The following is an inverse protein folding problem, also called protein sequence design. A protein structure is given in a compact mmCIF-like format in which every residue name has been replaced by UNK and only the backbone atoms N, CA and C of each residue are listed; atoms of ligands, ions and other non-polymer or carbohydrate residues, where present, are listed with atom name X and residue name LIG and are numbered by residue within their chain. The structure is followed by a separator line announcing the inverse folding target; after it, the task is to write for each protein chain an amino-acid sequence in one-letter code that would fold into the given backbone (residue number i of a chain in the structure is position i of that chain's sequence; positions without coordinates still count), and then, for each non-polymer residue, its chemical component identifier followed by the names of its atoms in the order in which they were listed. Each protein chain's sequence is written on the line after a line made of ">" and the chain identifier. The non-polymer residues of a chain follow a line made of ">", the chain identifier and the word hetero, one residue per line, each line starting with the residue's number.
data_IF_250113007785
#
_entry.id   IF_250113007785
#
_cell.length_a   1.000
_cell.length_b   1.000
_cell.length_c   1.000
_cell.angle_alpha   90.00
_cell.angle_beta   90.00
_cell.angle_gamma   90.00
#
_symmetry.space_group_name_H-M   'P 1'
#
loop_
_entity.id
_entity.type
_entity.pdbx_description
1 polymer ?
#
# COMPACT_ATOMS: atom_id res chain seq x y z
N UNK A 1 32.95 27.02 3.69
CA UNK A 1 32.95 26.72 4.71
C UNK A 1 31.69 26.24 5.22
N UNK A 2 31.15 24.65 5.13
CA UNK A 2 29.75 24.56 5.11
C UNK A 2 29.42 24.33 6.34
N UNK A 3 28.23 24.69 7.14
CA UNK A 3 27.74 24.90 8.00
C UNK A 3 27.17 23.11 8.41
N UNK A 4 27.64 22.65 10.03
CA UNK A 4 27.38 21.23 10.29
C UNK A 4 26.31 20.63 10.52
N UNK A 5 25.03 21.64 10.52
CA UNK A 5 24.31 21.34 11.24
C UNK A 5 22.72 20.79 10.45
N UNK A 6 23.03 19.82 10.24
CA UNK A 6 21.68 18.98 9.18
C UNK A 6 21.67 17.39 9.53
N UNK A 7 22.99 17.13 10.34
CA UNK A 7 22.97 15.76 10.85
C UNK A 7 22.41 15.02 12.15
N UNK A 8 21.06 15.76 12.31
CA UNK A 8 19.94 15.33 13.36
C UNK A 8 18.91 15.30 12.68
N UNK A 9 18.41 14.62 11.32
CA UNK A 9 17.01 14.13 11.70
C UNK A 9 17.38 12.84 12.79
N UNK A 10 16.33 12.99 13.48
CA UNK A 10 16.02 12.11 14.53
C UNK A 10 15.27 11.16 14.36
N UNK A 11 16.35 10.00 13.91
CA UNK A 11 15.95 8.75 13.75
C UNK A 11 15.02 8.36 14.68
N UNK A 12 13.29 8.30 14.55
CA UNK A 12 12.56 7.25 15.96
C UNK A 12 12.85 6.75 16.53
N UNK A 13 13.03 6.42 17.69
CA UNK A 13 13.32 5.60 18.72
C UNK A 13 13.25 4.36 18.31
N UNK A 14 13.87 3.37 18.37
CA UNK A 14 14.06 1.97 18.07
C UNK A 14 12.79 1.21 19.03
N UNK A 15 12.03 0.59 18.38
CA UNK A 15 10.72 0.07 19.06
C UNK A 15 9.48 0.79 19.30
N UNK A 16 9.60 1.87 18.30
CA UNK A 16 8.32 2.95 18.13
C UNK A 16 7.25 1.69 16.81
N UNK A 17 7.75 1.04 16.48
CA UNK A 17 7.08 0.68 14.97
C UNK A 17 6.52 -0.83 15.78
N UNK A 18 5.18 -0.84 15.42
CA UNK A 18 4.92 -2.19 15.70
C UNK A 18 5.02 -3.21 15.48
N UNK A 19 6.08 -3.73 14.12
CA UNK A 19 6.91 -4.62 13.94
C UNK A 19 7.87 -4.66 14.91
N UNK A 20 8.51 -4.27 14.65
CA UNK A 20 9.64 -3.58 15.62
C UNK A 20 9.19 -4.14 17.67
N UNK A 21 8.30 -3.52 17.61
CA UNK A 21 7.51 -4.50 18.56
C UNK A 21 7.42 -5.56 19.00
N UNK A 22 6.87 -6.20 17.81
CA UNK A 22 6.66 -7.74 17.68
C UNK A 22 7.55 -8.85 17.71
N UNK A 23 8.80 -7.99 16.70
CA UNK A 23 10.28 -8.58 17.18
C UNK A 23 10.80 -8.68 18.22
N UNK A 24 11.08 -7.70 18.93
CA UNK A 24 12.00 -7.45 20.47
C UNK A 24 10.99 -8.70 21.10
N UNK A 25 9.93 -8.55 21.38
CA UNK A 25 8.45 -9.67 21.87
C UNK A 25 8.50 -11.20 21.42
N UNK A 26 9.06 -11.85 20.95
CA UNK A 26 8.56 -13.11 20.37
C UNK A 26 10.30 -13.49 19.87
N UNK A 27 10.59 -12.54 20.17
CA UNK A 27 12.09 -13.49 19.35
C UNK A 27 13.07 -14.38 21.00
N UNK A 28 12.98 -15.44 19.85
CA UNK A 28 13.82 -16.64 20.61
C UNK A 28 15.03 -17.13 20.63
N UNK A 29 16.21 -16.51 21.58
CA UNK A 29 17.59 -16.66 21.83
C UNK A 29 17.96 -17.98 21.82
N UNK A 30 17.14 -18.98 21.90
CA UNK A 30 17.51 -20.43 21.91
C UNK A 30 16.57 -21.29 20.62
N UNK A 31 16.15 -20.52 19.83
CA UNK A 31 15.80 -21.24 18.57
C UNK A 31 16.83 -21.62 17.64
N UNK A 32 16.81 -22.71 16.98
CA UNK A 32 17.39 -23.27 15.77
C UNK A 32 17.42 -22.89 14.67
N UNK A 33 17.23 -21.81 14.57
CA UNK A 33 16.49 -21.07 13.11
C UNK A 33 17.91 -20.14 13.27
N UNK A 34 18.57 -19.63 11.86
CA UNK A 34 19.17 -18.79 12.01
C UNK A 34 18.49 -17.17 11.86
N UNK A 35 19.16 -16.26 12.50
CA UNK A 35 18.64 -15.00 13.42
C UNK A 35 17.76 -14.50 12.07
N UNK A 36 18.01 -14.37 10.76
CA UNK A 36 17.32 -13.77 9.44
C UNK A 36 15.98 -14.64 9.02
N UNK A 37 16.60 -16.11 9.17
CA UNK A 37 14.83 -17.37 9.16
C UNK A 37 14.12 -16.74 10.14
N UNK A 38 14.55 -16.64 11.72
CA UNK A 38 13.62 -16.12 12.58
C UNK A 38 12.37 -14.68 12.37
N UNK A 39 13.80 -13.82 11.75
CA UNK A 39 13.19 -12.49 11.43
C UNK A 39 12.28 -12.60 10.65
N UNK A 40 12.57 -13.41 9.05
CA UNK A 40 11.00 -13.71 7.94
C UNK A 40 10.11 -14.12 8.69
N UNK A 41 10.29 -15.59 9.66
CA UNK A 41 9.23 -16.31 10.23
C UNK A 41 8.26 -15.17 11.32
N UNK A 42 8.72 -14.60 12.30
CA UNK A 42 8.08 -13.14 13.18
C UNK A 42 7.35 -12.22 12.35
N UNK A 43 8.01 -11.57 11.14
CA UNK A 43 7.32 -10.71 10.35
C UNK A 43 6.25 -11.77 9.73
N UNK A 44 6.43 -12.68 9.26
CA UNK A 44 4.92 -13.33 8.52
C UNK A 44 4.52 -13.37 9.25
N UNK A 45 4.54 -13.88 10.84
CA UNK A 45 3.01 -14.13 12.19
C UNK A 45 2.69 -12.66 12.34
N UNK A 46 3.43 -11.61 12.46
CA UNK A 46 3.03 -10.23 12.86
C UNK A 46 1.88 -9.89 11.02
N UNK A 47 2.36 -10.05 9.93
CA UNK A 47 1.41 -9.84 8.74
C UNK A 47 -0.11 -10.76 9.24
N UNK A 48 0.04 -11.91 9.78
CA UNK A 48 -0.83 -12.74 10.00
C UNK A 48 -2.11 -12.49 11.25
N UNK A 49 -1.24 -11.13 11.99
CA UNK A 49 -2.61 -10.91 13.26
C UNK A 49 -3.53 -10.22 12.43
N UNK A 50 -4.85 -10.42 12.99
CA UNK A 50 -5.86 -9.63 13.05
C UNK A 50 -5.95 -8.57 13.57
N UNK A 51 -5.43 -8.05 14.65
CA UNK A 51 -5.32 -7.02 15.36
C UNK A 51 -3.86 -6.62 15.73
N UNK A 52 -3.63 -5.45 15.30
CA UNK A 52 -2.09 -5.13 16.34
C UNK A 52 -2.27 -4.45 17.31
N UNK A 53 -2.05 -4.48 18.43
CA UNK A 53 -2.09 -3.99 20.08
C UNK A 53 -2.01 -2.30 19.81
N UNK A 54 -2.73 -1.28 19.60
CA UNK A 54 -2.79 -0.16 19.90
C UNK A 54 -1.74 0.54 20.64
N UNK A 55 -1.35 -0.16 21.93
CA UNK A 55 -0.19 0.39 22.34
C UNK A 55 0.89 0.29 21.78
N UNK A 56 1.33 -0.95 20.92
CA UNK A 56 2.56 -0.66 20.54
C UNK A 56 2.69 0.30 19.27
N UNK A 57 1.56 0.97 18.71
CA UNK A 57 1.64 2.09 18.26
C UNK A 57 2.22 3.14 19.04
N UNK A 58 3.57 3.94 18.93
CA UNK A 58 3.87 5.06 19.31
C UNK A 58 2.84 6.55 19.15
N UNK A 59 2.18 6.40 17.76
CA UNK A 59 1.90 7.63 17.69
C UNK A 59 0.04 7.62 18.37
N UNK A 60 -0.15 6.00 18.54
CA UNK A 60 -1.64 6.37 19.41
C UNK A 60 -1.31 6.35 20.60
N UNK A 61 -0.22 5.72 21.33
CA UNK A 61 -0.01 5.98 22.42
C UNK A 61 0.86 7.15 23.10
N UNK A 62 0.31 8.45 22.52
CA UNK A 62 0.95 9.48 22.70
C UNK A 62 2.63 9.51 22.96
N UNK A 63 3.28 9.23 21.94
CA UNK A 63 4.69 8.84 21.58
C UNK A 63 5.36 7.94 22.45
N UNK A 64 4.73 7.29 23.55
CA UNK A 64 5.15 6.11 24.45
C UNK A 64 5.51 5.17 23.82
N UNK A 65 6.76 4.43 23.93
CA UNK A 65 6.62 3.10 23.52
C UNK A 65 6.64 2.17 24.79
N UNK A 66 5.34 1.46 24.08
CA UNK A 66 4.82 0.21 25.32
C UNK A 66 6.21 -0.38 25.66
N UNK A 67 7.15 -1.19 24.90
CA UNK A 67 8.41 -2.08 25.22
C UNK A 67 9.72 -0.95 24.79
N UNK A 68 10.86 -0.51 25.12
CA UNK A 68 12.01 -0.06 24.95
C UNK A 68 12.99 -1.03 24.81
N UNK A 69 13.19 -1.44 23.19
CA UNK A 69 14.27 -2.31 23.29
C UNK A 69 15.50 -1.82 24.00
N UNK A 70 16.49 -3.18 24.41
CA UNK A 70 17.53 -2.69 24.81
C UNK A 70 18.80 -2.93 23.94
N UNK A 71 19.33 -2.29 24.45
CA UNK A 71 21.13 -2.01 22.97
C UNK A 71 21.01 -3.33 22.22
N UNK A 72 21.59 -4.60 23.02
CA UNK A 72 21.72 -5.99 22.73
C UNK A 72 20.33 -6.21 21.32
N UNK A 73 19.27 -5.77 21.70
CA UNK A 73 18.28 -6.06 21.03
C UNK A 73 18.12 -5.54 20.34
N UNK A 74 18.97 -4.10 20.36
CA UNK A 74 18.69 -3.56 18.57
C UNK A 74 19.56 -3.40 17.73
N UNK A 75 20.88 -4.35 18.17
CA UNK A 75 21.82 -4.45 17.96
C UNK A 75 21.88 -5.87 17.06
N UNK A 76 21.49 -7.05 18.09
CA UNK A 76 21.02 -8.25 17.18
C UNK A 76 20.17 -8.66 16.65
N UNK A 77 18.50 -7.96 16.91
CA UNK A 77 17.23 -8.21 16.63
C UNK A 77 17.10 -7.17 15.47
N UNK A 78 17.10 -5.65 15.91
CA UNK A 78 16.16 -4.62 14.78
C UNK A 78 16.98 -4.13 13.60
N UNK A 79 17.97 -3.62 14.15
CA UNK A 79 19.13 -3.07 13.18
C UNK A 79 19.68 -4.00 12.34
N UNK A 80 20.06 -5.26 12.44
CA UNK A 80 20.10 -6.08 11.17
C UNK A 80 18.99 -6.62 9.91
N UNK A 81 17.80 -6.39 10.50
CA UNK A 81 16.60 -6.85 9.84
C UNK A 81 16.26 -5.56 8.48
N UNK A 82 16.45 -3.93 8.89
CA UNK A 82 16.19 -3.32 8.10
C UNK A 82 17.48 -1.51 8.50
N UNK A 83 17.89 -1.71 7.06
CA UNK A 83 18.91 -0.43 7.16
C UNK A 83 17.85 0.85 7.40
N UNK A 84 18.82 2.29 8.14
CA UNK A 84 17.89 3.28 8.66
C UNK A 84 17.00 3.81 8.07
N UNK A 85 17.35 4.17 6.51
CA UNK A 85 16.77 4.38 5.45
C UNK A 85 15.52 3.92 5.40
N UNK A 86 15.33 2.68 4.98
CA UNK A 86 14.00 2.05 4.93
C UNK A 86 12.82 2.10 6.23
N UNK A 87 13.77 1.89 7.47
CA UNK A 87 13.01 2.10 8.54
C UNK A 87 12.37 3.75 8.78
N UNK A 88 13.23 4.88 8.09
CA UNK A 88 12.20 6.08 7.99
C UNK A 88 11.16 6.01 7.25
N UNK A 89 11.27 5.22 6.00
CA UNK A 89 10.20 5.01 5.07
C UNK A 89 8.88 4.48 5.78
N UNK A 90 9.29 2.95 6.76
CA UNK A 90 8.35 2.68 7.71
C UNK A 90 7.55 3.15 8.45
N UNK A 91 8.38 3.79 9.17
CA UNK A 91 7.53 4.88 9.71
C UNK A 91 6.65 5.92 9.75
N UNK A 92 7.46 6.51 8.23
CA UNK A 92 6.29 7.42 7.87
C UNK A 92 4.48 6.84 7.18
N UNK A 93 5.36 5.22 6.33
CA UNK A 93 3.55 5.15 5.99
C UNK A 93 3.42 4.71 7.28
N UNK A 94 3.55 4.03 7.82
CA UNK A 94 2.68 3.77 9.47
C UNK A 94 1.73 4.73 10.10
N UNK A 95 2.72 6.19 10.09
CA UNK A 95 2.59 6.95 10.78
C UNK A 95 1.42 8.12 9.90
N UNK A 96 1.92 8.76 9.30
CA UNK A 96 1.09 9.60 8.74
C UNK A 96 -0.04 8.97 7.21
N UNK A 97 0.33 8.02 7.23
CA UNK A 97 -0.76 7.25 6.14
C UNK A 97 -1.24 7.88 4.77
N UNK A 98 0.22 8.45 4.07
CA UNK A 98 0.30 8.93 3.35
C UNK A 98 -0.79 8.24 2.40
N UNK A 99 -1.65 9.24 1.45
CA UNK A 99 -2.85 8.84 0.43
C UNK A 99 -1.62 8.40 -0.87
N UNK A 100 -2.10 7.27 -1.58
CA UNK A 100 -1.60 7.58 -3.33
C UNK A 100 -0.74 5.86 -2.83
N UNK A 101 0.13 6.35 -4.22
CA UNK A 101 0.56 5.22 -4.85
C UNK A 101 2.55 5.04 -4.36
N UNK A 102 2.77 3.93 -3.94
CA UNK A 102 4.23 3.17 -3.93
C UNK A 102 4.45 2.83 -4.49
N UNK A 103 5.51 3.51 -5.09
CA UNK A 103 6.03 2.77 -6.53
C UNK A 103 7.37 1.19 -5.83
N UNK A 104 7.06 0.36 -6.53
CA UNK A 104 8.45 -0.48 -6.05
C UNK A 104 9.32 -1.45 -7.34
N UNK A 105 10.39 -0.61 -7.17
CA UNK A 105 11.13 -1.31 -8.42
C UNK A 105 11.69 -2.79 -7.51
N UNK A 106 11.38 -3.69 -8.48
CA UNK A 106 11.81 -5.17 -8.63
C UNK A 106 13.16 -6.10 -9.67
N UNK A 107 12.89 -5.00 -10.38
CA UNK A 107 13.68 -5.59 -11.51
C UNK A 107 15.49 -4.48 -11.78
N UNK A 108 16.46 -4.79 -12.15
CA UNK A 108 17.61 -4.25 -12.17
C UNK A 108 18.18 -4.31 -13.47
N UNK A 109 17.97 -5.23 -14.21
CA UNK A 109 18.69 -5.40 -15.33
C UNK A 109 20.00 -5.36 -15.67
N UNK A 110 20.30 -4.51 -16.80
CA UNK A 110 21.46 -3.82 -17.00
C UNK A 110 21.58 -2.64 -16.63
N UNK A 111 22.30 -2.26 -15.27
CA UNK A 111 22.22 -1.38 -14.12
C UNK A 111 21.81 -0.31 -14.74
N UNK A 112 23.05 0.40 -15.78
CA UNK A 112 22.58 1.43 -16.15
C UNK A 112 21.97 2.34 -16.99
N UNK A 113 21.33 1.06 -18.36
CA UNK A 113 19.98 1.47 -19.05
C UNK A 113 18.86 1.19 -18.26
N UNK A 114 18.54 0.17 -17.24
CA UNK A 114 17.12 0.20 -16.67
C UNK A 114 17.08 1.06 -15.81
N UNK A 115 18.68 1.78 -15.18
CA UNK A 115 18.51 3.06 -14.18
C UNK A 115 17.87 4.12 -14.38
N UNK A 116 18.86 4.52 -15.57
CA UNK A 116 18.26 5.57 -16.25
C UNK A 116 16.59 5.50 -17.05
N UNK A 117 16.59 4.41 -17.22
CA UNK A 117 14.58 4.08 -17.68
C UNK A 117 13.95 4.72 -16.81
N UNK A 118 14.28 4.14 -15.62
CA UNK A 118 13.58 4.46 -14.51
C UNK A 118 13.46 5.30 -13.54
N UNK A 119 15.01 6.60 -13.71
CA UNK A 119 14.79 7.51 -13.72
C UNK A 119 14.16 8.74 -14.34
N UNK A 120 14.25 8.01 -15.63
CA UNK A 120 13.60 8.79 -17.01
C UNK A 120 11.99 9.12 -16.46
N UNK A 121 11.48 8.07 -15.83
CA UNK A 121 10.24 7.75 -15.80
C UNK A 121 9.55 8.27 -14.38
N UNK A 122 10.78 8.79 -13.92
CA UNK A 122 10.44 9.30 -11.82
C UNK A 122 10.47 10.81 -12.65
N UNK A 123 11.64 11.37 -13.55
CA UNK A 123 12.11 12.98 -13.51
C UNK A 123 10.39 13.29 -14.44
N UNK A 124 10.16 12.80 -15.56
CA UNK A 124 9.27 12.99 -17.05
C UNK A 124 7.86 12.64 -16.15
N UNK A 125 7.43 11.82 -15.09
CA UNK A 125 6.23 11.80 -14.98
C UNK A 125 5.76 12.91 -13.54
N UNK A 126 7.33 11.96 -12.68
CA UNK A 126 6.97 12.52 -11.30
C UNK A 126 7.36 14.18 -11.06
N UNK A 127 8.03 14.93 -12.49
CA UNK A 127 8.19 16.40 -12.09
C UNK A 127 7.08 17.17 -12.07
N UNK A 128 5.93 16.44 -13.05
CA UNK A 128 4.86 17.44 -13.48
C UNK A 128 4.31 17.65 -12.74
N UNK A 129 3.46 17.04 -11.22
CA UNK A 129 2.58 17.66 -10.60
C UNK A 129 2.99 18.67 -9.56
N UNK A 130 3.48 19.64 -9.92
CA UNK A 130 3.82 20.45 -8.98
C UNK A 130 4.12 20.12 -7.63
N UNK A 131 5.42 19.01 -7.93
CA UNK A 131 6.29 18.36 -6.72
C UNK A 131 7.69 19.60 -6.50
N UNK A 132 7.25 20.79 -6.52
CA UNK A 132 8.48 21.82 -6.42
C UNK A 132 9.53 21.29 -5.20
N UNK A 133 9.03 20.89 -3.71
CA UNK A 133 9.54 20.08 -2.98
C UNK A 133 10.13 18.54 -3.25
N UNK A 134 11.25 18.70 -3.22
CA UNK A 134 11.94 17.02 -3.24
C UNK A 134 12.31 16.34 -2.23
N UNK A 135 11.86 17.31 -0.96
CA UNK A 135 11.56 16.75 0.36
C UNK A 135 9.78 15.96 0.46
N UNK A 136 9.17 15.97 -0.60
CA UNK A 136 7.96 15.03 -0.07
C UNK A 136 7.91 13.48 -0.72
N UNK A 137 8.72 13.16 -1.24
CA UNK A 137 8.31 12.04 -2.22
C UNK A 137 9.50 10.91 -1.79
N UNK A 138 10.19 11.02 -1.18
CA UNK A 138 11.41 9.86 -0.51
C UNK A 138 10.88 8.67 0.32
N UNK A 139 9.77 8.59 0.49
CA UNK A 139 9.26 7.61 1.19
C UNK A 139 8.36 6.66 -0.28
N UNK A 140 7.77 7.19 -1.39
CA UNK A 140 7.05 6.60 -2.18
C UNK A 140 7.99 5.65 -3.51
N UNK A 141 9.00 5.74 -3.53
CA UNK A 141 10.02 4.92 -4.38
C UNK A 141 10.88 4.42 -3.04
N UNK A 142 10.77 3.01 -3.50
CA UNK A 142 11.13 2.03 -2.55
C UNK A 142 11.90 1.50 -4.32
N UNK A 143 13.19 1.83 -3.92
CA UNK A 143 14.46 0.89 -5.42
C UNK A 143 15.40 1.16 -4.64
N UNK A 144 15.70 -0.03 -3.85
CA UNK A 144 17.03 0.01 -3.12
C UNK A 144 17.05 -2.36 -3.76
N UNK A 145 18.55 -1.87 -4.71
CA UNK A 145 18.91 -3.25 -5.34
C UNK A 145 18.86 -4.64 -3.65
N UNK A 146 19.53 -4.24 -3.14
CA UNK A 146 19.72 -5.24 -1.97
C UNK A 146 18.96 -6.01 -1.44
N UNK A 147 17.37 -5.23 -1.32
CA UNK A 147 16.46 -5.29 -1.00
C UNK A 147 14.99 -5.90 -1.71
N UNK A 148 15.50 -5.15 -2.53
CA UNK A 148 13.97 -5.78 -3.34
C UNK A 148 14.49 -6.13 -4.99
N UNK A 149 15.44 -6.38 -5.45
CA UNK A 149 15.65 -7.40 -6.48
C UNK A 149 15.32 -8.91 -6.41
N UNK A 150 13.96 -8.90 -6.59
CA UNK A 150 13.06 -9.81 -6.71
C UNK A 150 12.68 -10.71 -7.69
N UNK A 151 12.30 -11.59 -7.74
CA UNK A 151 12.02 -12.39 -9.51
C UNK A 151 10.42 -11.60 -9.45
N UNK A 152 9.46 -12.00 -10.37
CA UNK A 152 8.35 -11.20 -10.79
C UNK A 152 6.74 -11.83 -9.90
N UNK A 153 7.21 -13.05 -9.80
CA UNK A 153 6.27 -13.87 -8.71
C UNK A 153 6.72 -14.20 -7.26
N UNK A 154 7.87 -13.71 -6.94
CA UNK A 154 8.57 -13.53 -5.39
C UNK A 154 7.84 -11.60 -4.78
N UNK A 155 7.26 -10.69 -5.44
CA UNK A 155 7.44 -9.18 -5.10
C UNK A 155 6.84 -9.50 -4.00
N UNK A 156 5.88 -9.94 -2.89
CA UNK A 156 5.41 -9.99 -1.84
C UNK A 156 6.69 -10.19 -0.81
N UNK A 157 8.05 -10.63 -1.12
CA UNK A 157 8.72 -10.51 0.18
C UNK A 157 9.66 -8.98 0.77
N UNK A 158 9.18 -7.91 -0.32
CA UNK A 158 8.61 -6.64 0.17
C UNK A 158 8.62 -6.55 1.52
N UNK A 159 7.10 -6.96 1.85
CA UNK A 159 6.63 -7.29 3.29
C UNK A 159 7.61 -7.65 4.31
N UNK A 160 8.78 -8.48 3.83
CA UNK A 160 9.36 -9.66 4.77
C UNK A 160 10.93 -8.33 5.73
N UNK A 161 10.58 -6.54 4.20
CA UNK A 161 11.58 -6.12 4.81
C UNK A 161 10.77 -4.52 5.39
N UNK A 162 9.52 -4.44 4.84
CA UNK A 162 8.76 -3.18 4.92
C UNK A 162 7.42 -3.56 5.20
N UNK A 163 6.84 -4.36 5.87
CA UNK A 163 5.55 -5.18 6.41
C UNK A 163 4.70 -3.94 6.69
N UNK A 164 4.61 -2.44 6.33
CA UNK A 164 3.99 -1.30 6.93
C UNK A 164 3.29 -0.90 5.52
N UNK A 165 3.75 -1.75 4.17
CA UNK A 165 3.05 -1.68 3.33
C UNK A 165 1.67 -1.87 3.34
N UNK A 166 1.43 -2.87 3.95
CA UNK A 166 0.09 -3.51 3.98
C UNK A 166 -0.74 -2.50 4.85
N UNK A 167 -0.82 -1.23 4.65
CA UNK A 167 -1.17 -0.28 5.60
C UNK A 167 -1.12 -0.54 7.38
N UNK A 168 -2.46 -0.38 7.40
CA UNK A 168 -2.92 -1.15 9.50
C UNK A 168 -2.58 -2.38 9.77
N UNK A 169 -1.47 -2.55 9.50
CA UNK A 169 -1.25 -4.11 10.46
C UNK A 169 -2.61 -4.51 11.88
N UNK A 170 -3.29 -5.54 11.35
CA UNK A 170 -4.09 -5.90 12.43
C UNK A 170 -5.25 -5.01 12.30
N UNK A 171 -5.50 -4.30 11.08
CA UNK A 171 -7.05 -3.85 10.85
C UNK A 171 -7.78 -5.35 10.22
N UNK A 172 -9.24 -5.79 10.77
CA UNK A 172 -10.04 -6.53 10.42
C UNK A 172 -9.58 -6.88 8.93
N UNK A 173 -9.33 -8.02 8.37
CA UNK A 173 -10.02 -8.36 7.15
C UNK A 173 -10.77 -8.06 6.32
N UNK A 174 -11.76 -7.80 7.25
CA UNK A 174 -13.36 -7.28 6.28
C UNK A 174 -13.18 -5.80 6.80
N UNK A 175 -13.89 -4.86 6.43
CA UNK A 175 -14.29 -3.47 6.93
C UNK A 175 -15.53 -3.38 7.36
N UNK A 176 -15.35 -2.93 8.33
CA UNK A 176 -16.51 -2.75 9.73
C UNK A 176 -18.10 -2.51 9.70
N UNK A 177 -19.24 -2.85 9.84
CA UNK A 177 -20.45 -2.72 9.23
C UNK A 177 -20.38 -1.21 9.26
N UNK A 178 -19.93 -0.08 9.79
CA UNK A 178 -19.70 1.26 9.52
C UNK A 178 -19.26 2.00 7.92
N UNK A 179 -18.35 1.79 7.94
CA UNK A 179 -17.57 1.67 6.84
C UNK A 179 -18.55 0.73 5.50
N UNK A 180 -19.06 -0.24 5.97
CA UNK A 180 -19.98 -0.79 4.57
C UNK A 180 -21.72 0.01 4.53
N UNK A 181 -21.85 0.56 5.72
CA UNK A 181 -22.73 1.60 5.51
C UNK A 181 -22.65 2.74 4.80
N UNK A 182 -21.21 3.87 5.09
CA UNK A 182 -21.21 4.42 4.15
C UNK A 182 -20.77 4.24 2.66
N UNK A 183 -20.47 3.44 2.40
CA UNK A 183 -20.22 2.85 1.10
C UNK A 183 -21.24 2.98 0.42
N UNK A 184 -22.26 2.28 1.32
CA UNK A 184 -23.95 2.03 0.69
C UNK A 184 -24.84 3.17 0.31
N UNK A 185 -24.42 4.07 1.46
CA UNK A 185 -25.25 5.44 1.57
C UNK A 185 -24.61 6.41 0.31
N UNK A 186 -22.65 6.13 -0.13
CA UNK A 186 -22.38 6.65 -1.14
C UNK A 186 -22.69 6.18 -2.21
N UNK A 187 -22.97 4.94 -2.50
CA UNK A 187 -23.31 4.44 -4.28
C UNK A 187 -24.69 4.46 -4.12
N UNK A 188 -25.90 4.44 -3.12
CA UNK A 188 -26.97 5.30 -3.14
C UNK A 188 -26.76 6.72 -3.25
N UNK A 189 -26.10 7.58 -3.06
CA UNK A 189 -26.30 8.90 -3.51
C UNK A 189 -25.37 9.04 -4.70
N UNK A 190 -24.39 8.42 -5.50
CA UNK A 190 -23.81 8.79 -6.58
C UNK A 190 -25.04 7.61 -7.71
N UNK A 191 -25.62 7.21 -7.47
CA UNK A 191 -27.07 6.67 -8.23
C UNK A 191 -27.92 7.32 -8.41
N UNK A 192 -28.58 8.39 -7.37
CA UNK A 192 -29.13 9.46 -7.17
C UNK A 192 -29.16 10.27 -7.80
N UNK A 193 -27.67 11.29 -8.15
CA UNK A 193 -27.34 12.54 -8.75
C UNK A 193 -27.00 12.14 -9.78
N UNK A 194 -26.18 11.36 -10.32
CA UNK A 194 -25.36 10.83 -11.90
C UNK A 194 -26.37 9.88 -13.02
N UNK A 195 -27.87 9.92 -12.94
CA UNK A 195 -28.28 8.96 -13.92
C UNK A 195 -28.22 9.29 -15.03
N UNK A 196 -27.62 10.36 -15.92
CA UNK A 196 -27.14 10.70 -16.73
C UNK A 196 -26.53 11.36 -17.54
N UNK A 197 -25.26 11.34 -16.74
CA UNK A 197 -24.05 12.48 -17.15
C UNK A 197 -22.78 11.94 -17.95
N UNK A 198 -22.74 11.92 -18.94
CA UNK A 198 -21.81 12.04 -20.16
C UNK A 198 -21.04 13.02 -19.60
N UNK A 199 -19.77 12.92 -18.93
CA UNK A 199 -18.63 13.37 -18.42
C UNK A 199 -17.18 13.18 -20.25
N UNK A 200 -17.58 13.79 -21.00
CA UNK A 200 -17.04 13.74 -21.88
C UNK A 200 -15.62 13.20 -21.65
N UNK A 201 -14.61 13.56 -20.71
CA UNK A 201 -13.61 13.23 -20.29
C UNK A 201 -13.54 12.56 -18.97
N UNK A 202 -14.50 12.13 -18.01
CA UNK A 202 -13.36 10.83 -17.06
C UNK A 202 -14.62 9.97 -16.47
N UNK A 203 -15.95 10.72 -16.21
CA UNK A 203 -17.03 9.74 -15.72
C UNK A 203 -18.35 8.96 -16.16
N UNK A 204 -18.11 9.37 -18.00
CA UNK A 204 -18.84 8.90 -18.95
C UNK A 204 -19.31 6.86 -18.61
N UNK A 205 -18.07 6.17 -18.57
CA UNK A 205 -18.70 5.25 -18.55
C UNK A 205 -18.95 4.38 -17.40
N UNK A 206 -19.11 4.61 -16.22
CA UNK A 206 -19.02 3.69 -14.65
C UNK A 206 -19.97 3.45 -14.87
N UNK A 207 -20.11 2.35 -15.15
CA UNK A 207 -21.84 1.24 -15.12
C UNK A 207 -21.76 1.58 -13.65
N UNK A 208 -23.04 2.08 -13.75
CA UNK A 208 -23.74 1.84 -12.17
C UNK A 208 -24.44 0.90 -11.48
N UNK A 209 -24.14 -0.05 -12.05
CA UNK A 209 -24.78 -1.80 -11.82
C UNK A 209 -23.92 -1.79 -10.43
N UNK A 210 -22.69 -1.57 -10.39
CA UNK A 210 -21.23 -2.21 -9.84
C UNK A 210 -20.74 -1.06 -8.64
N UNK A 211 -21.68 0.37 -8.98
CA UNK A 211 -20.47 1.06 -7.98
C UNK A 211 -20.44 0.38 -6.13
N UNK A 212 -21.68 -0.73 -5.88
CA UNK A 212 -21.36 -0.50 -4.28
C UNK A 212 -20.22 -1.60 -4.87
N UNK A 213 -20.25 -2.52 -5.63
CA UNK A 213 -19.05 -3.78 -4.98
C UNK A 213 -17.94 -2.80 -5.36
N UNK A 214 -17.92 -2.02 -6.42
CA UNK A 214 -16.17 -1.13 -6.32
C UNK A 214 -15.92 -0.41 -5.12
N UNK A 215 -16.71 0.24 -4.08
CA UNK A 215 -16.72 1.17 -2.94
C UNK A 215 -16.38 0.09 -2.41
N UNK A 216 -16.94 -1.08 -2.03
CA UNK A 216 -17.05 -2.27 -0.95
C UNK A 216 -15.40 -2.75 -0.81
N UNK A 217 -15.03 -2.95 -2.44
CA UNK A 217 -14.09 -3.09 -2.72
C UNK A 217 -12.54 -2.49 -2.26
N UNK A 218 -12.77 -1.01 -2.66
CA UNK A 218 -12.06 0.15 -2.07
C UNK A 218 -12.20 0.27 -0.14
N UNK A 219 -13.30 0.05 0.29
CA UNK A 219 -13.06 0.01 1.62
C UNK A 219 -12.33 -0.68 2.13
N UNK A 220 -11.99 -2.38 1.40
CA UNK A 220 -10.95 -3.16 2.07
C UNK A 220 -9.56 -3.15 1.56
N UNK A 221 -9.27 -2.38 0.69
CA UNK A 221 -7.89 -1.84 0.14
C UNK A 221 -7.18 -0.74 1.43
N UNK A 222 -5.96 -1.26 1.54
CA UNK A 222 -4.76 -0.24 2.43
C UNK A 222 -3.47 0.23 1.71
N UNK A 223 -3.55 -0.63 0.55
CA UNK A 223 -2.35 0.29 0.09
C UNK A 223 -2.53 0.01 -1.49
N UNK A 224 -1.87 0.81 -2.07
CA UNK A 224 -1.60 0.91 -3.38
C UNK A 224 0.07 1.15 -4.08
N UNK A 225 -0.16 -0.30 -4.75
CA UNK A 225 1.41 -0.42 -4.97
C UNK A 225 1.58 -1.24 -6.88
N UNK A 226 2.87 0.27 -7.31
CA UNK A 226 3.07 0.10 -8.50
C UNK A 226 4.47 -0.55 -8.74
N UNK A 227 4.30 -1.72 -9.31
CA UNK A 227 5.79 -2.73 -9.67
C UNK A 227 6.38 -2.89 -10.81
N UNK A 228 7.32 -1.74 -10.86
CA UNK A 228 8.44 -1.87 -11.94
C UNK A 228 9.23 -3.45 -11.81
N UNK A 229 8.85 -4.46 -12.71
CA UNK A 229 9.17 -5.75 -12.89
C UNK A 229 9.97 -6.17 -14.08
N UNK A 230 10.26 -7.31 -14.02
CA UNK A 230 11.21 -7.40 -15.53
C UNK A 230 10.17 -6.87 -16.85
N UNK A 231 8.80 -7.38 -17.05
CA UNK A 231 7.95 -6.77 -17.92
C UNK A 231 8.22 -5.42 -18.51
N UNK A 232 8.23 -4.74 -17.35
CA UNK A 232 8.46 -3.29 -17.15
C UNK A 232 9.41 -2.26 -18.38
N UNK A 233 10.73 -3.44 -18.24
CA UNK A 233 11.67 -3.09 -18.87
C UNK A 233 11.92 -3.87 -20.15
N UNK A 234 11.72 -5.49 -20.38
CA UNK A 234 12.09 -5.97 -20.97
C UNK A 234 10.90 -6.47 -22.41
N UNK A 235 9.58 -6.43 -21.96
CA UNK A 235 8.86 -6.41 -23.15
C UNK A 235 8.96 -7.30 -24.37
N UNK A 236 8.95 -8.50 -25.21
CA UNK A 236 8.98 -8.71 -25.66
C UNK A 236 8.26 -8.21 -27.32
N UNK A 237 7.46 -7.10 -26.97
CA UNK A 237 6.73 -6.81 -28.19
C UNK A 237 7.30 -5.51 -29.14
N UNK A 238 7.34 -5.53 -30.35
CA UNK A 238 7.99 -4.68 -30.94
C UNK A 238 7.00 -3.66 -30.86
N UNK A 239 5.70 -3.01 -30.15
CA UNK A 239 4.94 -1.90 -29.95
C UNK A 239 5.35 -1.55 -28.03
N UNK A 240 6.31 -2.03 -27.71
CA UNK A 240 6.05 -1.73 -26.10
C UNK A 240 5.69 -1.16 -25.56
N UNK A 241 4.71 -0.88 -24.66
CA UNK A 241 4.47 0.33 -23.66
C UNK A 241 4.91 -0.31 -22.36
N UNK A 242 5.29 0.91 -22.40
CA UNK A 242 6.08 0.59 -20.42
C UNK A 242 5.15 0.82 -19.60
N UNK A 243 5.10 -0.28 -18.96
CA UNK A 243 4.20 -0.90 -17.58
C UNK A 243 4.76 -1.18 -16.38
N UNK A 244 4.09 -0.90 -15.57
CA UNK A 244 3.79 -0.89 -14.46
C UNK A 244 2.69 -2.23 -13.63
N UNK A 245 2.88 -3.12 -13.16
CA UNK A 245 1.62 -3.75 -12.57
C UNK A 245 1.42 -2.61 -11.15
N UNK A 246 0.09 -2.29 -11.26
CA UNK A 246 -0.85 -1.71 -10.28
C UNK A 246 -1.50 -2.78 -9.23
N UNK A 247 -1.35 -2.90 -7.82
CA UNK A 247 -1.65 -3.92 -7.09
C UNK A 247 -2.68 -2.61 -5.84
N UNK A 248 -3.90 -2.86 -5.93
CA UNK A 248 -4.62 -2.51 -4.44
C UNK A 248 -4.53 -3.80 -3.44
N UNK A 249 -4.24 -3.53 -2.25
CA UNK A 249 -3.77 -4.53 -1.81
C UNK A 249 -4.45 -4.35 0.06
N UNK A 250 -5.08 -5.44 0.64
CA UNK A 250 -5.54 -5.44 1.52
C UNK A 250 -4.50 -5.11 2.87
N UNK A 251 -5.06 -5.12 4.26
CA UNK A 251 -4.52 -4.88 5.50
C UNK A 251 -3.49 -6.08 5.69
N UNK A 252 -3.18 -7.15 5.10
CA UNK A 252 -2.57 -8.84 5.30
C UNK A 252 -1.88 -8.66 3.84
N UNK A 253 -1.52 -7.99 2.75
CA UNK A 253 -1.01 -7.85 1.40
C UNK A 253 -1.83 -8.90 0.78
N UNK A 254 -3.10 -9.17 0.58
CA UNK A 254 -3.93 -10.07 -0.11
C UNK A 254 -4.29 -8.99 -1.42
N UNK A 255 -3.78 -9.35 -2.52
CA UNK A 255 -4.78 -8.66 -3.45
C UNK A 255 -6.19 -8.39 -3.96
N UNK A 256 -6.57 -6.98 -3.72
CA UNK A 256 -7.92 -7.14 -3.73
C UNK A 256 -8.49 -6.65 -5.09
N UNK A 257 -7.28 -6.09 -5.81
CA UNK A 257 -7.15 -5.73 -7.54
C UNK A 257 -6.26 -6.25 -7.95
N UNK A 258 -5.79 -6.46 -9.04
CA UNK A 258 -4.53 -5.77 -9.69
C UNK A 258 -5.09 -5.93 -11.34
N UNK A 259 -4.26 -4.79 -12.08
CA UNK A 259 -4.27 -4.07 -13.13
C UNK A 259 -2.73 -4.29 -13.91
N UNK A 260 -2.48 -3.49 -14.82
CA UNK A 260 -1.33 -2.78 -15.49
C UNK A 260 -1.78 -1.63 -15.79
N UNK A 261 -0.47 -0.12 -15.55
CA UNK A 261 -0.51 0.80 -15.98
C UNK A 261 0.65 1.54 -16.37
N UNK A 262 0.38 2.71 -17.35
CA UNK A 262 2.11 2.95 -18.08
C UNK A 262 2.45 3.96 -17.11
N UNK A 263 3.48 4.29 -17.30
CA UNK A 263 4.41 5.50 -16.39
C UNK A 263 3.60 6.26 -16.12
N UNK A 264 2.93 7.22 -17.19
CA UNK A 264 2.23 8.34 -17.71
C UNK A 264 1.38 8.62 -16.18
N UNK A 265 0.63 7.36 -16.03
CA UNK A 265 -0.56 7.62 -15.46
C UNK A 265 -0.75 7.58 -13.58
N UNK A 266 1.31 7.20 -13.06
CA UNK A 266 1.33 7.14 -11.83
C UNK A 266 1.07 8.64 -11.11
N UNK A 267 1.56 9.73 -12.30
CA UNK A 267 1.03 11.13 -11.59
C UNK A 267 -0.22 11.21 -11.29
N UNK A 268 -1.22 11.01 -12.03
CA UNK A 268 -2.68 11.14 -11.75
C UNK A 268 -3.29 10.53 -10.97
N UNK A 269 -2.71 8.92 -10.81
CA UNK A 269 -3.48 8.21 -9.90
C UNK A 269 -2.88 8.60 -8.21
N UNK A 270 -1.25 9.26 -7.56
CA UNK A 270 -0.87 9.77 -6.74
C UNK A 270 -2.37 11.07 -6.31
N UNK A 271 -2.42 11.96 -7.71
CA UNK A 271 -2.94 13.03 -7.21
C UNK A 271 -4.41 12.94 -6.73
N UNK A 272 -5.09 11.71 -7.10
CA UNK A 272 -6.61 11.76 -7.47
C UNK A 272 -6.71 10.41 -7.28
N UNK A 273 -6.53 9.56 -5.73
CA UNK A 273 -6.37 8.18 -5.81
C UNK A 273 -8.39 7.90 -5.92
N UNK A 274 -8.58 8.70 -4.95
CA UNK A 274 -10.27 8.19 -5.36
C UNK A 274 -11.14 8.12 -6.61
N UNK A 275 -10.52 8.61 -7.87
CA UNK A 275 -10.65 8.32 -9.03
C UNK A 275 -10.64 6.82 -8.92
N UNK A 276 -9.97 5.84 -8.92
CA UNK A 276 -9.50 4.90 -9.16
C UNK A 276 -10.04 3.48 -8.06
N UNK A 277 -11.25 4.18 -7.50
CA UNK A 277 -12.35 3.40 -6.92
C UNK A 277 -12.87 2.34 -7.55
N UNK A 278 -13.08 2.68 -9.17
CA UNK A 278 -14.20 1.87 -10.03
C UNK A 278 -13.58 1.16 -10.61
N UNK A 279 -13.79 -0.24 -11.26
CA UNK A 279 -13.26 -0.90 -11.99
C UNK A 279 -13.73 -0.54 -13.84
N UNK A 280 -14.62 0.24 -13.55
CA UNK A 280 -14.89 0.88 -15.32
C UNK A 280 -13.77 2.24 -15.23
N UNK A 281 -12.75 2.75 -14.36
CA UNK A 281 -11.61 3.58 -14.33
C UNK A 281 -10.59 3.13 -15.46
N UNK A 282 -10.17 3.66 -16.33
CA UNK A 282 -8.87 3.73 -16.97
C UNK A 282 -7.47 2.73 -16.37
N UNK A 283 -7.67 2.66 -15.12
CA UNK A 283 -6.29 1.86 -14.09
C UNK A 283 -7.02 0.55 -13.93
N UNK A 284 -8.49 0.01 -14.10
CA UNK A 284 -8.97 -0.86 -13.64
C UNK A 284 -9.54 -1.49 -14.97
N UNK A 285 -9.69 -0.98 -15.83
CA UNK A 285 -11.19 -0.95 -17.06
C UNK A 285 -10.70 -3.15 -17.59
N UNK A 286 -9.26 -2.92 -17.60
CA UNK A 286 -8.79 -4.49 -17.56
C UNK A 286 -8.32 -5.01 -16.84
N UNK A 287 -8.39 -4.70 -15.81
CA UNK A 287 -7.84 -5.24 -14.45
C UNK A 287 -9.25 -6.00 -13.69
N UNK A 288 -8.39 -7.36 -12.88
CA UNK A 288 -9.07 -8.54 -12.31
C UNK A 288 -8.98 -8.31 -10.81
N UNK A 289 -10.14 -8.44 -10.25
CA UNK A 289 -10.37 -8.93 -8.58
C UNK A 289 -9.61 -9.41 -8.54
N UNK A 290 -8.92 -10.06 -7.30
CA UNK A 290 -8.25 -11.02 -6.64
C UNK A 290 -8.51 -12.27 -6.46
N UNK A 291 -8.47 -13.60 -6.35
CA UNK A 291 -9.42 -14.53 -6.15
C UNK A 291 -9.82 -14.63 -4.71
N UNK A 292 -9.51 -14.17 -3.61
CA UNK A 292 -10.07 -14.03 -2.65
C UNK A 292 -10.93 -13.60 -2.40
N UNK A 293 -11.69 -12.00 -2.96
CA UNK A 293 -12.08 -11.00 -3.50
C UNK A 293 -12.83 -11.32 -4.12
N UNK A 294 -12.93 -12.34 -4.88
CA UNK A 294 -13.96 -12.71 -5.71
C UNK A 294 -15.91 -13.13 -5.41
N UNK A 295 -16.41 -13.10 -5.75
CA UNK A 295 -17.89 -13.62 -4.75
C UNK A 295 -17.80 -14.59 -4.69
N UNK A 296 -16.93 -15.55 -4.93
CA UNK A 296 -17.10 -17.12 -4.56
C UNK A 296 -15.82 -17.20 -4.04
N UNK A 297 -14.73 -16.16 -3.74
CA UNK A 297 -13.45 -16.49 -2.21
C UNK A 297 -13.98 -16.30 -1.01
N UNK A 298 -12.99 -16.85 -0.91
CA UNK A 298 -13.15 -16.52 1.03
C UNK A 298 -13.55 -15.36 1.60
N UNK A 299 -12.81 -14.12 1.33
CA UNK A 299 -13.16 -12.64 1.79
C UNK A 299 -14.95 -12.75 1.08
N UNK A 300 -14.35 -12.43 -0.12
CA UNK A 300 -15.41 -11.70 -1.09
C UNK A 300 -16.77 -12.43 -0.48
N UNK A 301 -16.87 -13.73 -0.77
CA UNK A 301 -18.22 -14.25 -0.34
C UNK A 301 -18.90 -13.50 0.66
N UNK A 302 -17.95 -13.28 1.86
CA UNK A 302 -18.67 -12.47 3.86
C UNK A 302 -18.65 -11.11 3.11
N UNK A 303 -17.88 -10.30 2.24
CA UNK A 303 -18.06 -8.79 1.94
C UNK A 303 -19.37 -8.74 1.26
N UNK A 304 -19.50 -9.35 -0.12
CA UNK A 304 -20.70 -9.19 -0.45
C UNK A 304 -21.88 -9.52 0.05
N UNK A 305 -22.02 -10.48 1.22
CA UNK A 305 -23.31 -10.98 1.73
C UNK A 305 -23.52 -9.68 2.49
N UNK A 306 -22.66 -9.30 3.30
CA UNK A 306 -22.48 -8.12 4.71
C UNK A 306 -23.25 -7.14 3.68
N UNK A 307 -23.13 -6.99 2.59
CA UNK A 307 -23.58 -5.69 2.02
C UNK A 307 -25.17 -5.81 1.40
N UNK A 308 -24.89 -6.96 1.05
CA UNK A 308 -26.67 -7.28 1.03
C UNK A 308 -27.51 -6.93 1.55
N UNK A 309 -27.01 -7.13 3.18
CA UNK A 309 -27.99 -7.26 4.38
C UNK A 309 -28.31 -5.74 4.94
N UNK A 310 -27.12 -5.09 4.60
CA UNK A 310 -27.14 -3.05 5.21
C UNK A 310 -28.28 -2.47 4.28
N UNK A 311 -29.46 -2.63 4.98
CA UNK A 311 -30.63 -1.90 4.70
C UNK A 311 -29.97 0.01 4.43
N UNK A 312 -30.48 0.18 3.48
CA UNK A 312 -30.32 2.14 2.86
C UNK A 312 -30.57 2.54 4.01
N UNK A 313 -29.61 3.68 5.00
CA UNK A 313 -30.16 4.54 5.42
C UNK A 313 -31.21 5.43 4.79
N UNK A 314 -32.70 5.90 5.02
CA UNK A 314 -32.81 6.80 4.77
C UNK A 314 -32.20 8.02 4.21
N UNK A 315 -32.67 8.38 2.68
CA UNK A 315 -32.03 9.93 2.38
C UNK A 315 -32.33 10.46 3.53
N UNK A 316 -31.29 11.26 3.95
CA UNK A 316 -31.37 12.20 5.35
C UNK A 316 -32.36 13.63 4.10
N UNK A 317 -33.60 13.38 4.11
CA UNK A 317 -34.54 14.59 4.13
C UNK A 317 -33.99 15.54 5.00
N UNK A 318 -33.78 16.74 5.01
CA UNK A 318 -33.17 18.00 6.10
C UNK A 318 -32.81 19.05 5.37
N UNK A 319 -33.11 20.01 4.15
CA UNK A 319 -34.04 21.25 4.60
C UNK A 319 -32.89 21.77 5.62
N UNK A 320 -32.45 22.50 4.67
CA UNK A 320 -31.95 23.97 5.55
C UNK A 320 -31.60 25.05 4.61
#
# INVERSE_FOLDING_TARGET
>A
MADPTNAAEVSLPWGSLPAEQFLIRNWDPASSLAPDEQRRTLIRAFLAMENVPTEWCAKANNSNISRVPTESEVQSILAPWRPLSLRKVAAYIWQDRPEGVIILRTYYGNEDEAAAKFEEWLDREMGICGFNYEEDNWWRILDDREYFNLPDDEWHRVFDVVPELVGRSGRPRLPIAEMLAEARDMADYSRSVHPDIIDENYYSSLSQTNILEDLVLDEAQECWLAIANRDSFESEDENKIDRFRLLMLDGHGSIVKESDIWPEEIPVLVNTPERGQFRDSRWWMHGVVGPRYKHDGDIGSVLFAAIRNISSRSPVTGDS
#
